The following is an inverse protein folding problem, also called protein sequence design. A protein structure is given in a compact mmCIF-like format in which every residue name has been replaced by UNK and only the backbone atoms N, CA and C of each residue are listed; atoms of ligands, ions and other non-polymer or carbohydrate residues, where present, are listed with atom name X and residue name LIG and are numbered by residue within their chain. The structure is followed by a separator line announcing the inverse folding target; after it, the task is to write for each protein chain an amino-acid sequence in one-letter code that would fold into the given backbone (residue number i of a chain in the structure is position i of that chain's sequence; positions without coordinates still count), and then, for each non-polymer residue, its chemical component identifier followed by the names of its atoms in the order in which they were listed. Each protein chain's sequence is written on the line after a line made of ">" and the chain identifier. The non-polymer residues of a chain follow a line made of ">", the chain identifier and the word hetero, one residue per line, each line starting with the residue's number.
data_IF_754888356861
#
_entry.id   IF_754888356861
#
_cell.length_a   1.000
_cell.length_b   1.000
_cell.length_c   1.000
_cell.angle_alpha   90.00
_cell.angle_beta   90.00
_cell.angle_gamma   90.00
#
_symmetry.space_group_name_H-M   'P 1'
#
loop_
_entity.id
_entity.type
_entity.pdbx_description
1 polymer ?
#
# COMPACT_ATOMS: atom_id res chain seq x y z
N UNK A 1 38.10 -1.91 21.88
CA UNK A 1 36.99 -2.57 21.55
C UNK A 1 35.62 -1.59 22.00
N UNK A 2 36.17 -0.99 23.28
CA UNK A 2 35.25 -0.44 23.76
C UNK A 2 33.96 1.01 22.66
N UNK A 3 35.33 1.59 22.75
CA UNK A 3 35.51 3.14 21.50
C UNK A 3 34.35 2.77 20.49
N UNK A 4 34.66 1.36 19.50
CA UNK A 4 34.29 0.98 18.41
C UNK A 4 32.76 0.65 18.47
N UNK A 5 32.29 -0.44 20.11
CA UNK A 5 31.24 -0.33 19.88
C UNK A 5 30.44 0.65 20.58
N UNK A 6 31.06 1.87 21.34
CA UNK A 6 29.98 3.25 21.30
C UNK A 6 29.69 3.91 20.37
N UNK A 7 30.70 4.38 19.56
CA UNK A 7 30.30 4.92 17.97
C UNK A 7 29.31 3.72 17.33
N UNK A 8 29.48 2.58 17.50
CA UNK A 8 28.40 1.87 16.92
C UNK A 8 27.26 1.75 17.44
N UNK A 9 26.96 2.16 18.73
CA UNK A 9 25.48 2.77 19.82
C UNK A 9 24.99 3.64 19.32
N UNK A 10 25.51 4.70 19.22
CA UNK A 10 25.83 6.13 18.92
C UNK A 10 24.56 6.81 17.65
N UNK A 11 25.87 5.70 16.33
CA UNK A 11 24.94 5.88 15.01
C UNK A 11 23.78 5.44 14.95
N UNK A 12 23.37 4.20 15.85
CA UNK A 12 22.12 3.56 15.89
C UNK A 12 21.33 4.57 16.71
N UNK A 13 21.56 4.84 17.72
CA UNK A 13 20.61 5.91 18.23
C UNK A 13 19.98 7.34 17.02
N UNK A 14 21.21 7.71 16.80
CA UNK A 14 20.81 8.64 15.64
C UNK A 14 20.09 8.20 14.96
N UNK A 15 20.46 6.96 14.13
CA UNK A 15 18.98 6.61 13.15
C UNK A 15 17.86 6.21 13.36
N UNK A 16 17.83 5.48 14.59
CA UNK A 16 16.59 5.64 15.44
C UNK A 16 16.33 6.80 16.08
N UNK A 17 16.35 8.05 15.80
CA UNK A 17 16.15 9.67 16.43
C UNK A 17 15.40 9.87 15.33
N UNK A 18 16.12 10.06 14.18
CA UNK A 18 16.01 11.01 12.70
C UNK A 18 15.04 9.92 12.11
N UNK A 19 15.16 8.60 11.57
CA UNK A 19 14.84 8.29 10.64
C UNK A 19 13.60 6.70 11.59
N UNK A 20 12.77 6.23 10.45
CA UNK A 20 11.88 5.37 10.93
C UNK A 20 12.52 4.15 10.58
N UNK A 21 13.68 3.48 11.28
CA UNK A 21 14.55 2.30 11.08
C UNK A 21 13.42 0.82 10.86
N UNK A 22 12.76 0.52 11.70
CA UNK A 22 11.68 -0.34 11.63
C UNK A 22 10.64 -0.39 10.44
N UNK A 23 10.24 1.04 9.85
CA UNK A 23 9.75 0.83 8.78
C UNK A 23 10.94 0.27 7.29
N UNK A 24 12.15 0.89 7.50
CA UNK A 24 12.96 0.27 6.35
C UNK A 24 13.19 -1.40 6.73
N UNK A 25 13.50 -1.40 7.63
CA UNK A 25 14.27 -3.17 7.96
C UNK A 25 12.86 -3.54 8.00
N UNK A 26 11.43 -3.86 7.71
CA UNK A 26 10.51 -4.49 7.25
C UNK A 26 10.09 -4.52 5.52
N UNK A 27 9.94 -3.13 5.22
CA UNK A 27 10.41 -2.91 3.87
C UNK A 27 11.33 -3.98 2.72
N UNK A 28 12.46 -4.17 3.75
CA UNK A 28 13.84 -4.77 3.01
C UNK A 28 13.15 -6.20 3.53
N UNK A 29 12.80 -6.99 4.99
CA UNK A 29 11.79 -7.64 4.55
C UNK A 29 11.15 -8.71 4.14
N UNK A 30 9.91 -7.68 3.13
CA UNK A 30 9.01 -7.76 2.52
C UNK A 30 9.54 -8.19 1.34
N UNK A 31 10.92 -6.86 0.67
CA UNK A 31 11.10 -7.52 -0.59
C UNK A 31 12.03 -9.23 -0.76
N UNK A 32 12.95 -9.32 0.13
CA UNK A 32 13.37 -10.43 0.64
C UNK A 32 12.25 -11.83 0.34
N UNK A 33 11.20 -11.45 1.09
CA UNK A 33 10.27 -12.58 1.60
C UNK A 33 10.03 -12.59 0.25
N UNK A 34 9.61 -11.63 -0.91
CA UNK A 34 8.49 -11.72 -2.14
C UNK A 34 9.39 -12.38 -3.04
N UNK A 35 11.14 -12.34 -2.82
CA UNK A 35 12.22 -12.89 -3.79
C UNK A 35 12.07 -14.67 -3.43
N UNK A 36 11.74 -14.60 -2.02
CA UNK A 36 11.36 -16.36 -1.90
C UNK A 36 10.02 -17.09 -1.88
N UNK A 37 9.42 -16.32 -1.94
CA UNK A 37 7.75 -16.58 -2.53
C UNK A 37 7.97 -17.04 -3.78
N UNK A 38 7.10 -17.75 -4.65
CA UNK A 38 6.33 -17.53 -5.74
C UNK A 38 6.10 -16.54 -6.19
N UNK A 39 6.39 -16.30 -7.70
CA UNK A 39 5.70 -15.22 -8.15
C UNK A 39 4.30 -15.05 -8.73
N UNK A 40 3.52 -14.45 -8.44
CA UNK A 40 2.32 -14.03 -9.04
C UNK A 40 1.66 -13.65 -10.32
N UNK A 41 1.87 -13.97 -11.32
CA UNK A 41 2.22 -13.26 -12.55
C UNK A 41 0.19 -13.08 -13.13
N UNK A 42 -0.61 -13.38 -12.53
CA UNK A 42 -2.12 -12.60 -12.29
C UNK A 42 -1.95 -11.46 -11.57
N UNK A 43 -1.53 -10.55 -12.39
CA UNK A 43 -1.99 -9.00 -11.81
C UNK A 43 -2.51 -8.39 -10.96
N UNK A 44 -4.16 -9.30 -11.34
CA UNK A 44 -5.54 -9.15 -10.70
C UNK A 44 -5.76 -9.84 -9.49
N UNK A 45 -5.03 -11.31 -9.46
CA UNK A 45 -4.95 -12.12 -8.24
C UNK A 45 -5.14 -11.88 -6.99
N UNK A 46 -5.43 -12.01 -5.96
CA UNK A 46 -5.49 -11.87 -4.68
C UNK A 46 -4.16 -12.42 -4.11
N UNK A 47 -3.69 -11.41 -3.06
CA UNK A 47 -2.44 -11.79 -2.67
C UNK A 47 -2.82 -11.47 -1.05
N UNK A 48 -2.56 -12.98 -0.25
CA UNK A 48 -3.09 -12.94 1.53
C UNK A 48 -1.57 -13.26 2.23
N UNK A 49 -1.15 -12.09 2.83
CA UNK A 49 -0.08 -11.81 3.73
C UNK A 49 -0.75 -12.11 5.27
N UNK A 50 -0.34 -12.60 6.31
CA UNK A 50 -0.99 -13.10 7.72
C UNK A 50 -0.02 -12.59 8.43
N UNK A 51 -0.63 -12.04 9.34
CA UNK A 51 0.23 -10.93 10.33
C UNK A 51 -0.87 -10.95 12.01
N UNK A 52 -0.10 -10.22 12.75
CA UNK A 52 -0.38 -10.78 14.08
C UNK A 52 -0.22 -9.13 14.57
N UNK A 53 -1.59 -9.01 15.54
CA UNK A 53 -1.38 -7.55 16.14
C UNK A 53 -0.10 -7.74 17.53
N UNK A 54 0.72 -6.56 17.16
CA UNK A 54 1.83 -6.67 18.11
C UNK A 54 1.53 -5.86 18.97
N UNK A 55 1.96 -5.69 20.36
CA UNK A 55 1.84 -4.89 21.42
C UNK A 55 2.52 -2.67 20.83
N UNK A 56 3.11 -3.28 19.96
CA UNK A 56 3.91 -1.85 19.30
C UNK A 56 2.50 -1.25 18.33
N UNK A 57 1.51 -2.06 17.69
CA UNK A 57 0.55 -1.96 16.88
C UNK A 57 -0.45 -1.48 17.78
N UNK A 58 -0.75 -0.68 19.10
CA UNK A 58 -1.80 -0.71 20.27
C UNK A 58 -2.17 0.62 20.36
N UNK A 59 -3.21 1.73 20.14
CA UNK A 59 -3.56 1.97 20.86
C UNK A 59 -4.91 1.60 21.59
N UNK A 60 -4.97 2.22 23.19
CA UNK A 60 -6.73 2.05 23.39
C UNK A 60 -7.01 0.85 23.73
N UNK A 61 -6.18 -0.10 23.75
CA UNK A 61 -6.76 -1.74 23.43
C UNK A 61 -7.14 -2.35 21.90
N UNK A 62 -6.60 -1.32 20.99
CA UNK A 62 -6.98 -2.13 19.50
C UNK A 62 -6.13 -1.93 18.75
N UNK A 63 -5.75 -2.26 17.53
CA UNK A 63 -4.84 -1.77 16.25
C UNK A 63 -5.12 -0.79 16.15
N UNK A 64 -3.59 0.03 16.47
CA UNK A 64 -4.38 1.46 16.00
C UNK A 64 -4.28 2.05 14.45
N UNK A 65 -5.60 2.68 14.40
CA UNK A 65 -5.70 2.98 12.86
C UNK A 65 -4.55 3.17 11.50
N UNK A 66 -3.14 4.08 12.38
CA UNK A 66 -2.50 4.04 11.25
C UNK A 66 -1.33 2.97 11.16
N UNK A 67 -1.73 1.86 12.01
CA UNK A 67 -1.32 0.89 12.11
C UNK A 67 -1.43 0.12 10.43
N UNK A 68 -2.99 0.26 10.56
CA UNK A 68 -3.97 -0.67 9.02
C UNK A 68 -2.71 0.10 7.89
N UNK A 69 -2.89 1.38 7.84
CA UNK A 69 -2.68 1.91 6.96
C UNK A 69 -1.02 1.44 6.52
N UNK A 70 -0.44 1.00 7.25
CA UNK A 70 1.01 0.76 7.20
C UNK A 70 0.98 -0.66 6.97
N UNK A 71 0.47 -1.62 7.49
CA UNK A 71 0.47 -3.25 6.69
C UNK A 71 0.33 -3.15 5.62
N UNK A 72 -0.87 -2.06 4.90
CA UNK A 72 -1.47 -2.18 3.72
C UNK A 72 -0.18 -1.89 2.44
N UNK A 73 0.75 -0.80 3.26
CA UNK A 73 1.87 -0.14 2.11
C UNK A 73 2.97 -1.52 2.13
N UNK A 74 3.19 -2.57 3.19
CA UNK A 74 4.20 -3.60 3.12
C UNK A 74 3.39 -4.76 2.19
N UNK A 75 1.76 -4.71 2.19
CA UNK A 75 1.13 -5.60 1.30
C UNK A 75 1.15 -5.18 -0.41
N UNK A 76 1.13 -3.92 -0.27
CA UNK A 76 1.51 -3.75 -1.85
C UNK A 76 2.73 -3.46 -2.22
N UNK A 77 3.81 -3.47 -1.47
CA UNK A 77 5.18 -3.32 -1.67
C UNK A 77 5.30 -5.31 -1.87
N UNK A 78 4.47 -5.90 -1.58
CA UNK A 78 4.83 -7.62 -1.46
C UNK A 78 3.96 -7.80 -2.86
N UNK A 79 2.74 -7.21 -3.04
CA UNK A 79 1.70 -7.29 -4.71
C UNK A 79 2.96 -7.30 -5.60
N UNK A 80 2.67 -6.21 -5.70
CA UNK A 80 3.69 -5.37 -6.63
C UNK A 80 5.35 -5.94 -6.94
N UNK A 81 5.79 -6.82 -6.06
CA UNK A 81 7.07 -7.27 -6.03
C UNK A 81 7.11 -8.68 -6.81
N UNK A 82 5.77 -9.11 -6.08
CA UNK A 82 5.03 -10.51 -6.87
C UNK A 82 4.98 -10.72 -7.83
N UNK A 83 3.85 -9.84 -8.36
CA UNK A 83 2.98 -9.80 -9.59
C UNK A 83 4.43 -9.29 -10.82
N UNK A 84 5.60 -8.79 -9.98
CA UNK A 84 6.39 -7.75 -11.19
C UNK A 84 6.39 -6.86 -11.68
N UNK A 85 5.14 -6.21 -11.30
CA UNK A 85 4.63 -4.37 -11.36
C UNK A 85 6.19 -3.68 -10.32
N UNK A 86 6.77 -4.09 -10.20
CA UNK A 86 7.24 -2.71 -9.26
C UNK A 86 8.70 -3.26 -10.18
N UNK A 87 9.45 -4.18 -10.43
CA UNK A 87 9.94 -4.48 -11.31
C UNK A 87 9.97 -3.72 -12.73
N UNK A 88 8.77 -3.76 -13.84
CA UNK A 88 8.22 -2.84 -14.52
C UNK A 88 8.38 -1.72 -14.43
N UNK A 89 7.75 -1.03 -13.62
CA UNK A 89 7.82 0.48 -13.30
C UNK A 89 9.23 0.94 -12.70
N UNK A 90 10.11 0.46 -12.40
CA UNK A 90 11.19 0.69 -11.98
C UNK A 90 12.14 0.40 -13.57
N UNK A 91 12.16 -0.54 -14.53
CA UNK A 91 12.50 -0.44 -15.46
C UNK A 91 11.77 0.01 -16.89
N UNK A 92 11.10 1.11 -16.20
CA UNK A 92 10.15 2.34 -17.26
C UNK A 92 10.92 3.52 -17.01
N UNK A 93 11.52 3.77 -15.39
CA UNK A 93 11.81 5.05 -14.59
C UNK A 93 10.35 5.56 -14.34
N UNK A 94 9.85 4.89 -14.31
CA UNK A 94 8.12 5.68 -13.64
C UNK A 94 8.35 5.48 -11.44
N UNK A 95 7.62 6.03 -11.56
CA UNK A 95 7.01 5.56 -10.10
C UNK A 95 5.57 5.40 -9.41
N UNK A 96 5.36 4.92 -8.47
CA UNK A 96 3.99 4.92 -7.90
C UNK A 96 3.78 5.61 -6.33
N UNK A 97 2.71 6.24 -6.44
CA UNK A 97 2.29 7.26 -5.06
C UNK A 97 0.87 7.14 -4.78
N UNK A 98 0.57 6.83 -3.38
CA UNK A 98 -0.17 6.79 -2.78
C UNK A 98 -1.20 8.09 -3.28
N UNK A 99 -2.28 8.52 -4.14
CA UNK A 99 -3.02 9.60 -4.35
C UNK A 99 -4.05 9.92 -3.33
N UNK A 100 -4.75 8.77 -3.49
CA UNK A 100 -5.69 8.94 -2.22
C UNK A 100 -5.86 7.14 -1.98
N UNK A 101 -6.69 7.36 -0.57
CA UNK A 101 -6.62 5.89 0.53
C UNK A 101 -7.81 6.49 1.12
N UNK A 102 -8.83 5.90 1.41
CA UNK A 102 -9.97 5.33 2.35
C UNK A 102 -10.24 4.43 2.87
N UNK A 103 -10.36 3.95 4.32
CA UNK A 103 -10.53 3.18 5.01
C UNK A 103 -12.19 3.08 5.93
N UNK A 104 -12.48 2.10 5.68
CA UNK A 104 -13.78 1.45 6.70
C UNK A 104 -13.56 0.69 7.33
N UNK A 105 -13.48 1.15 8.86
CA UNK A 105 -13.38 0.07 9.79
C UNK A 105 -14.63 -0.63 10.15
N UNK A 106 -14.88 -1.75 10.37
CA UNK A 106 -16.06 -2.62 10.57
C UNK A 106 -15.61 -3.08 12.09
N UNK A 107 -14.77 -3.74 12.70
CA UNK A 107 -14.17 -4.20 13.98
C UNK A 107 -12.86 -4.35 13.80
N UNK A 108 -12.52 -3.57 15.56
CA UNK A 108 -11.02 -3.76 16.41
C UNK A 108 -10.48 -4.94 16.14
N UNK A 109 -9.21 -4.99 15.66
CA UNK A 109 -8.80 -6.37 15.84
C UNK A 109 -7.62 -5.99 17.08
N UNK A 110 -8.06 -6.94 18.36
CA UNK A 110 -7.43 -6.64 19.21
C UNK A 110 -5.93 -7.13 19.71
N UNK A 111 -5.02 -7.11 20.84
CA UNK A 111 -3.90 -7.76 20.76
C UNK A 111 -3.83 -9.00 20.55
N UNK A 112 -2.83 -9.63 19.98
CA UNK A 112 -2.31 -10.96 19.72
C UNK A 112 -3.46 -11.73 18.55
N UNK A 113 -4.48 -10.71 17.87
CA UNK A 113 -5.15 -11.24 17.29
C UNK A 113 -4.54 -11.88 16.04
N UNK A 114 -4.59 -12.69 15.49
CA UNK A 114 -4.15 -13.45 14.00
C UNK A 114 -4.75 -13.04 12.85
N UNK A 115 -4.76 -11.99 11.84
CA UNK A 115 -5.41 -11.51 10.67
C UNK A 115 -4.43 -12.02 9.61
N UNK A 116 -5.54 -12.35 8.35
CA UNK A 116 -5.07 -12.33 6.57
C UNK A 116 -5.34 -11.11 6.39
N UNK A 117 -4.56 -9.95 5.32
CA UNK A 117 -4.20 -9.27 4.55
C UNK A 117 -4.12 -9.61 3.38
N UNK A 118 -5.60 -9.43 2.85
CA UNK A 118 -5.60 -9.96 1.77
C UNK A 118 -5.52 -8.15 0.68
N UNK A 119 -4.86 -8.14 -0.13
CA UNK A 119 -4.61 -7.30 -1.49
C UNK A 119 -4.80 -7.57 -2.76
N UNK A 120 -5.41 -6.85 -3.48
CA UNK A 120 -5.42 -7.05 -4.93
C UNK A 120 -5.65 -5.75 -5.86
N UNK A 121 -4.82 -5.63 -7.01
CA UNK A 121 -5.30 -4.69 -8.10
C UNK A 121 -6.62 -4.90 -8.63
N UNK A 122 -7.58 -4.13 -8.50
CA UNK A 122 -8.96 -4.02 -8.75
C UNK A 122 -9.11 -4.30 -10.21
N UNK A 123 -8.53 -2.75 -10.60
CA UNK A 123 -8.49 -2.61 -12.13
C UNK A 123 -7.36 -1.29 -11.93
N UNK A 124 -7.60 -0.43 -13.10
CA UNK A 124 -6.39 0.74 -13.36
C UNK A 124 -7.10 1.55 -14.50
N UNK A 125 -7.01 3.46 -14.51
CA UNK A 125 -6.57 4.29 -15.73
C UNK A 125 -5.70 4.28 -16.04
N UNK A 126 -6.01 5.63 -17.15
CA UNK A 126 -4.58 6.39 -17.56
C UNK A 126 -3.31 6.76 -16.42
N UNK A 127 -4.18 7.01 -15.41
CA UNK A 127 -2.85 7.71 -14.14
C UNK A 127 -3.00 6.92 -12.82
N UNK A 128 -3.09 6.15 -12.82
CA UNK A 128 -3.36 4.76 -11.06
C UNK A 128 -4.07 3.47 -11.36
N UNK A 129 -3.25 2.81 -11.11
CA UNK A 129 -4.14 1.73 -10.46
C UNK A 129 -4.57 1.51 -9.12
N UNK A 130 -5.98 0.90 -9.29
CA UNK A 130 -6.95 0.98 -8.02
C UNK A 130 -6.77 -0.44 -7.20
N UNK A 131 -6.16 -0.03 -5.92
CA UNK A 131 -5.66 -1.18 -4.83
C UNK A 131 -6.98 -1.51 -3.48
N UNK A 132 -7.81 -2.66 -3.71
CA UNK A 132 -8.39 -3.26 -2.91
C UNK A 132 -7.59 -4.09 -1.40
N UNK A 133 -7.32 -3.80 0.09
CA UNK A 133 -7.06 -4.34 0.37
C UNK A 133 -7.95 -4.52 2.06
N UNK A 134 -8.28 -6.09 2.37
CA UNK A 134 -8.79 -6.32 3.33
C UNK A 134 -8.48 -7.06 4.49
N UNK A 135 -9.07 -6.56 5.88
CA UNK A 135 -8.03 -7.12 6.74
C UNK A 135 -9.21 -8.35 7.66
N UNK A 136 -8.64 -9.62 7.15
CA UNK A 136 -9.79 -10.35 7.99
C UNK A 136 -9.18 -11.38 8.98
N UNK A 137 -10.38 -11.35 9.98
CA UNK A 137 -9.77 -12.15 11.36
C UNK A 137 -9.57 -13.44 10.64
N UNK A 138 -8.64 -13.93 11.00
CA UNK A 138 -8.10 -15.84 11.38
C UNK A 138 -8.86 -16.42 12.06
N UNK A 139 -9.71 -16.11 13.51
CA UNK A 139 -10.44 -16.23 14.38
C UNK A 139 -11.47 -16.79 14.05
N UNK A 140 -12.27 -15.81 13.11
CA UNK A 140 -13.98 -16.59 12.85
C UNK A 140 -13.92 -15.85 11.27
N UNK A 141 -12.89 -15.66 10.66
CA UNK A 141 -13.13 -15.40 8.83
C UNK A 141 -14.21 -13.63 8.66
N UNK A 142 -13.95 -12.63 10.06
CA UNK A 142 -14.45 -11.40 9.48
C UNK A 142 -13.91 -10.82 9.26
N UNK A 143 -14.47 -10.03 8.47
CA UNK A 143 -13.91 -8.54 7.65
C UNK A 143 -13.98 -7.59 8.83
N UNK A 144 -12.59 -7.10 9.29
CA UNK A 144 -11.95 -6.03 10.55
C UNK A 144 -12.12 -4.66 9.35
N UNK A 145 -11.68 -4.58 8.61
CA UNK A 145 -11.43 -3.05 8.20
C UNK A 145 -11.15 -3.59 6.63
N UNK A 146 -11.76 -2.52 5.56
CA UNK A 146 -11.85 -2.64 3.76
C UNK A 146 -10.87 -1.44 3.83
N UNK A 147 -10.27 -1.15 2.84
CA UNK A 147 -9.43 -0.26 1.86
C UNK A 147 -9.45 -0.19 1.03
N UNK A 148 -9.87 0.95 0.43
CA UNK A 148 -9.48 1.41 -0.94
C UNK A 148 -8.13 2.92 -1.52
N UNK A 149 -7.32 2.44 -2.00
CA UNK A 149 -6.25 2.92 -2.65
C UNK A 149 -5.80 3.35 -4.08
N UNK A 150 -6.24 4.34 -4.33
CA UNK A 150 -5.56 4.81 -5.75
C UNK A 150 -3.91 4.91 -5.73
N UNK A 151 -3.21 4.39 -6.22
CA UNK A 151 -2.16 4.18 -6.48
C UNK A 151 -1.38 5.33 -8.05
N UNK A 152 -1.39 5.84 -7.66
CA UNK A 152 -0.86 7.47 -8.77
C UNK A 152 0.53 6.77 -9.49
N UNK A 153 0.77 6.91 -10.84
CA UNK A 153 1.38 6.18 -11.72
C UNK A 153 2.09 7.82 -12.38
N UNK A 154 3.38 8.04 -11.73
CA UNK A 154 4.31 8.98 -12.17
C UNK A 154 4.96 8.69 -13.15
N UNK A 155 5.51 9.96 -14.15
CA UNK A 155 6.39 9.81 -15.44
C UNK A 155 5.77 8.32 -16.22
N UNK A 156 4.84 7.70 -16.16
CA UNK A 156 4.66 6.71 -16.90
C UNK A 156 3.17 6.36 -16.68
N UNK A 157 2.18 5.57 -17.32
CA UNK A 157 1.14 4.97 -17.09
C UNK A 157 1.09 3.28 -16.72
N UNK A 158 -0.28 3.07 -16.20
CA UNK A 158 -0.48 1.70 -15.60
C UNK A 158 -0.51 0.65 -16.79
N UNK A 159 -1.03 1.25 -17.77
CA UNK A 159 -1.00 0.14 -19.35
C UNK A 159 0.41 0.12 -19.88
N UNK A 160 1.36 0.81 -19.47
CA UNK A 160 3.01 1.23 -20.18
C UNK A 160 3.61 0.22 -19.05
N UNK A 161 3.15 0.04 -18.13
CA UNK A 161 3.93 -1.04 -17.09
C UNK A 161 3.32 -2.03 -17.48
N UNK A 162 1.76 -2.22 -17.64
CA UNK A 162 1.68 -3.43 -17.84
C UNK A 162 1.90 -4.05 -19.24
N UNK A 163 2.02 -3.63 -19.99
CA UNK A 163 2.32 -4.00 -21.39
C UNK A 163 3.82 -4.33 -21.48
N UNK A 164 4.68 -3.32 -20.84
CA UNK A 164 6.16 -4.02 -20.66
C UNK A 164 6.02 -5.52 -19.59
N UNK A 165 5.55 -5.48 -18.65
CA UNK A 165 5.49 -6.66 -18.08
C UNK A 165 5.10 -8.10 -18.79
N UNK A 166 4.04 -7.75 -18.72
CA UNK A 166 3.13 -8.75 -20.27
C UNK A 166 3.69 -9.29 -21.39
N UNK A 167 4.30 -8.11 -22.42
CA UNK A 167 4.63 -8.27 -23.72
C UNK A 167 3.76 -7.99 -24.47
N UNK A 168 2.35 -7.75 -24.25
CA UNK A 168 1.20 -7.28 -24.58
C UNK A 168 0.46 -6.15 -24.03
N UNK A 169 -0.77 -5.69 -24.94
CA UNK A 169 -2.00 -5.09 -24.13
C UNK A 169 -2.90 -5.82 -23.28
N UNK A 170 -2.77 -5.26 -21.96
CA UNK A 170 -3.90 -5.90 -21.13
C UNK A 170 -5.24 -5.33 -20.86
N UNK A 171 -6.15 -6.10 -21.00
CA UNK A 171 -7.59 -5.82 -20.75
C UNK A 171 -7.51 -4.86 -19.67
N UNK A 172 -8.41 -3.72 -19.80
CA UNK A 172 -8.68 -3.20 -18.24
C UNK A 172 -9.70 -4.35 -17.41
N UNK A 173 -10.04 -4.60 -16.39
CA UNK A 173 -10.98 -4.98 -15.92
C UNK A 173 -11.98 -4.04 -15.65
N UNK A 174 -13.54 -4.44 -15.87
CA UNK A 174 -14.37 -3.82 -15.48
C UNK A 174 -14.40 -3.10 -14.07
N UNK A 175 -14.51 -1.81 -13.73
CA UNK A 175 -14.65 -1.28 -12.69
C UNK A 175 -16.26 -2.02 -11.98
N UNK A 176 -15.80 -2.25 -10.31
CA UNK A 176 -17.13 -2.58 -9.59
C UNK A 176 -17.84 -1.39 -9.46
N UNK A 177 -19.09 -1.13 -9.26
CA UNK A 177 -19.74 -0.34 -8.63
C UNK A 177 -19.31 0.41 -7.57
N UNK A 178 -19.15 -0.46 -6.14
CA UNK A 178 -18.81 0.55 -5.37
C UNK A 178 -17.24 0.75 -5.46
N UNK A 179 -16.10 0.78 -6.41
CA UNK A 179 -15.60 1.46 -6.76
C UNK A 179 -15.72 2.77 -7.48
N UNK A 180 -16.52 2.54 -8.34
CA UNK A 180 -17.23 3.79 -9.23
C UNK A 180 -17.31 4.57 -8.66
N UNK A 181 -18.25 4.50 -7.48
CA UNK A 181 -18.80 5.69 -6.14
C UNK A 181 -17.50 6.01 -5.72
N UNK A 182 -16.93 5.36 -5.27
CA UNK A 182 -15.30 5.81 -4.72
C UNK A 182 -14.53 6.45 -5.36
N UNK A 183 -14.17 6.09 -6.70
CA UNK A 183 -13.57 7.10 -7.56
C UNK A 183 -14.29 8.51 -8.14
N UNK A 184 -15.98 8.82 -7.97
CA UNK A 184 -16.74 9.68 -8.36
C UNK A 184 -15.94 10.56 -6.63
N UNK A 185 -16.54 10.45 -5.78
CA UNK A 185 -16.15 10.81 -4.44
C UNK A 185 -14.97 11.72 -4.33
N UNK A 186 -14.03 10.52 -5.00
CA UNK A 186 -12.39 11.26 -4.80
C UNK A 186 -12.38 12.52 -5.87
N UNK A 187 -12.64 11.86 -6.62
CA UNK A 187 -12.67 12.94 -7.79
C UNK A 187 -13.39 14.43 -7.66
N UNK A 188 -14.80 13.97 -6.97
CA UNK A 188 -15.58 15.47 -6.74
C UNK A 188 -14.36 16.24 -5.58
N UNK A 189 -13.92 15.87 -4.62
CA UNK A 189 -13.07 16.16 -3.96
C UNK A 189 -11.98 17.19 -4.42
N UNK A 190 -10.89 15.83 -5.80
CA UNK A 190 -10.10 16.78 -6.15
C UNK A 190 -10.99 18.45 -7.03
N UNK A 191 -11.88 18.00 -7.59
CA UNK A 191 -11.98 19.32 -8.43
C UNK A 191 -12.09 20.29 -7.27
N UNK A 192 -13.22 20.01 -6.15
CA UNK A 192 -13.30 21.10 -5.21
C UNK A 192 -11.83 21.85 -4.56
N UNK A 193 -10.85 21.04 -4.43
CA UNK A 193 -9.49 21.52 -3.93
C UNK A 193 -8.48 22.04 -5.14
N UNK A 194 -9.10 22.16 -6.54
CA UNK A 194 -8.35 22.50 -7.28
C UNK A 194 -9.12 24.57 -7.77
N UNK A 195 -10.68 24.15 -7.30
CA UNK A 195 -11.37 25.62 -7.64
C UNK A 195 -10.58 26.60 -6.49
N UNK A 196 -10.55 25.82 -5.11
CA UNK A 196 -10.30 26.65 -3.83
C UNK A 196 -9.36 27.25 -4.23
N UNK A 197 -7.75 26.60 -4.84
CA UNK A 197 -6.90 26.79 -5.07
C UNK A 197 -6.79 27.87 -6.05
N UNK A 198 -7.43 27.91 -6.81
CA UNK A 198 -7.37 28.95 -8.51
C UNK A 198 -8.06 30.20 -8.01
N UNK A 199 -9.21 30.30 -6.47
CA UNK A 199 -9.43 31.33 -6.07
C UNK A 199 -8.49 31.83 -5.59
N UNK A 200 -7.44 31.45 -4.60
CA UNK A 200 -6.49 31.90 -3.48
C UNK A 200 -5.42 32.62 -4.80
N UNK A 201 -5.39 32.35 -5.75
CA UNK A 201 -4.05 33.10 -6.61
C UNK A 201 -4.97 33.81 -7.37
N UNK A 202 -5.85 34.18 -7.49
CA UNK A 202 -6.71 35.33 -8.03
C UNK A 202 -6.79 36.36 -6.67
N UNK A 203 -7.02 36.27 -5.66
CA UNK A 203 -6.75 37.17 -4.65
C UNK A 203 -5.31 37.53 -3.95
N UNK A 204 -4.18 36.79 -4.31
CA UNK A 204 -3.11 37.57 -4.41
C UNK A 204 -2.71 38.72 -5.85
#
# INVERSE_FOLDING_TARGET
>A
MGDLLLWVLAVLLVLFCFFDVWYYLRVLAVLLRAWFLSPVFDVTAEQAVGGHVLLNDIDMCHMNNARYLRECDFARISLCARNGVLKATRALGAAMVAGAITVRYRRPLCVGEKFELRTRIVTWDEKAFYIEQRFVSSKDGMVAAVLFCKLNVMRGSPDKILQHLCKRKVEVPEFPEELQHWISFITASSQALKAESDLEKKSE
#
